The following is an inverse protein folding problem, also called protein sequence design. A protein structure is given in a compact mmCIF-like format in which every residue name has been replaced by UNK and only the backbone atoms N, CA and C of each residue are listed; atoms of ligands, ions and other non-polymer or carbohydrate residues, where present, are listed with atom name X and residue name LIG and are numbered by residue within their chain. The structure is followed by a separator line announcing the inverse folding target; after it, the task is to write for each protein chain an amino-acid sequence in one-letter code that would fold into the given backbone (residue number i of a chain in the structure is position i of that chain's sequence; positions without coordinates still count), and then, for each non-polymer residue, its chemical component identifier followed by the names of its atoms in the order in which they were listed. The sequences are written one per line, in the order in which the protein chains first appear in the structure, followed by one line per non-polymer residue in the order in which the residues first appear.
data_IF_321184214600
#
_entry.id   IF_321184214600
#
_cell.length_a   1.000
_cell.length_b   1.000
_cell.length_c   1.000
_cell.angle_alpha   90.00
_cell.angle_beta   90.00
_cell.angle_gamma   90.00
#
_symmetry.space_group_name_H-M   'P 1'
#
loop_
_entity.id
_entity.type
_entity.pdbx_description
1 polymer ?
#
# COMPACT_ATOMS: atom_id res chain seq x y z
N UNK A 1 20.46 17.71 -1.63
CA UNK A 1 21.02 16.86 -0.64
C UNK A 1 20.03 15.98 -0.24
N UNK A 2 19.82 16.48 0.79
CA UNK A 2 19.14 15.78 2.29
C UNK A 2 17.55 15.41 1.54
N UNK A 3 16.70 16.27 0.85
CA UNK A 3 15.18 15.77 0.18
C UNK A 3 15.69 14.40 -1.12
N UNK A 4 17.17 13.83 -1.23
CA UNK A 4 17.42 12.81 -2.12
C UNK A 4 17.56 11.72 -1.25
N UNK A 5 18.09 12.02 0.21
CA UNK A 5 18.34 10.90 1.33
C UNK A 5 16.94 10.84 1.74
N UNK A 6 16.30 11.32 2.25
CA UNK A 6 14.68 11.25 2.55
C UNK A 6 13.96 10.57 1.25
N UNK A 7 13.80 10.84 -0.08
CA UNK A 7 13.50 10.02 -0.68
C UNK A 7 14.22 8.24 -0.61
N UNK A 8 15.52 8.52 -0.74
CA UNK A 8 15.88 6.78 -0.63
C UNK A 8 15.94 6.23 0.53
N UNK A 9 15.54 6.46 1.79
CA UNK A 9 14.84 6.18 3.04
C UNK A 9 13.79 5.77 2.95
N UNK A 10 12.66 6.82 2.34
CA UNK A 10 11.25 6.01 2.15
C UNK A 10 11.11 5.21 1.19
N UNK A 11 11.83 4.98 0.39
CA UNK A 11 11.81 3.86 -0.80
C UNK A 11 12.16 2.48 -0.27
N UNK A 12 13.36 2.35 0.78
CA UNK A 12 13.36 1.34 1.81
C UNK A 12 12.56 1.12 2.67
N UNK A 13 11.90 2.03 3.61
CA UNK A 13 10.94 1.63 4.59
C UNK A 13 9.78 1.16 4.03
N UNK A 14 9.67 1.94 2.47
CA UNK A 14 8.19 1.79 2.31
C UNK A 14 8.02 0.38 1.35
N UNK A 15 8.86 0.08 0.27
CA UNK A 15 8.90 -1.27 -0.35
C UNK A 15 9.82 -1.94 0.15
N UNK A 16 11.24 -2.27 0.15
CA UNK A 16 12.19 -2.69 -0.10
C UNK A 16 11.97 -3.79 1.06
N UNK A 17 12.03 -2.83 2.79
CA UNK A 17 11.85 -3.75 3.79
C UNK A 17 10.25 -4.90 4.52
N UNK A 18 9.00 -4.15 4.20
CA UNK A 18 7.96 -4.77 3.81
C UNK A 18 8.04 -5.70 3.00
N UNK A 19 8.53 -5.90 1.40
CA UNK A 19 8.58 -7.16 0.98
C UNK A 19 9.31 -7.91 1.10
N UNK A 20 11.10 -7.72 2.16
CA UNK A 20 11.59 -8.80 2.50
C UNK A 20 11.33 -9.05 2.99
N UNK A 21 10.47 -8.57 4.94
CA UNK A 21 9.91 -8.94 5.80
C UNK A 21 8.55 -10.36 5.43
N UNK A 22 7.75 -9.72 3.95
CA UNK A 22 6.94 -10.53 3.51
C UNK A 22 7.43 -11.73 3.15
N UNK A 23 8.63 -11.98 2.70
CA UNK A 23 9.51 -13.07 2.14
C UNK A 23 10.02 -13.93 3.03
N UNK A 24 10.94 -13.30 4.39
CA UNK A 24 10.92 -13.96 5.24
C UNK A 24 9.40 -14.74 5.96
N UNK A 25 8.12 -13.84 6.31
CA UNK A 25 7.01 -14.58 6.88
C UNK A 25 7.23 -15.67 5.84
N UNK A 26 7.14 -15.58 4.42
CA UNK A 26 6.82 -16.85 3.88
C UNK A 26 7.88 -18.06 3.68
N UNK A 27 9.08 -17.75 3.84
CA UNK A 27 9.71 -18.84 3.85
C UNK A 27 10.20 -19.24 5.40
N UNK A 28 9.11 -18.93 6.42
CA UNK A 28 8.87 -19.43 8.11
C UNK A 28 7.61 -19.85 8.14
N UNK A 29 6.45 -20.01 6.92
CA UNK A 29 4.90 -20.25 7.08
C UNK A 29 4.59 -19.32 7.99
N UNK A 30 5.41 -18.14 8.32
CA UNK A 30 3.58 -17.03 9.32
C UNK A 30 3.18 -15.84 8.38
N UNK A 31 2.28 -16.68 8.30
CA UNK A 31 1.45 -15.84 6.93
C UNK A 31 0.44 -14.93 8.19
N UNK A 32 0.21 -14.55 8.84
CA UNK A 32 -0.35 -13.40 9.22
C UNK A 32 1.06 -12.19 9.21
N UNK A 33 2.33 -12.23 9.21
CA UNK A 33 3.05 -11.63 9.03
C UNK A 33 3.33 -11.23 7.28
N UNK A 34 3.08 -11.87 6.77
CA UNK A 34 2.97 -12.01 5.05
C UNK A 34 1.51 -10.72 4.78
N UNK A 35 0.57 -11.34 5.30
CA UNK A 35 -0.72 -10.51 5.23
C UNK A 35 -0.49 -8.99 5.83
N UNK A 36 0.20 -8.97 7.18
CA UNK A 36 0.49 -7.43 7.44
C UNK A 36 0.84 -6.71 6.65
N UNK A 37 2.29 -6.96 6.19
CA UNK A 37 3.15 -6.63 5.27
C UNK A 37 2.81 -6.20 4.11
N UNK A 38 1.77 -7.19 3.47
CA UNK A 38 1.33 -7.13 1.81
C UNK A 38 0.13 -5.58 1.89
N UNK A 39 -0.57 -5.76 3.08
CA UNK A 39 -1.56 -4.74 3.58
C UNK A 39 -0.91 -3.13 3.91
N UNK A 40 0.42 -3.55 4.19
CA UNK A 40 1.51 -2.39 4.42
C UNK A 40 1.85 -1.68 3.34
N UNK A 41 2.53 -2.39 2.14
CA UNK A 41 2.73 -1.83 0.78
C UNK A 41 1.46 -1.74 -0.03
N UNK A 42 0.06 -2.74 0.15
CA UNK A 42 -0.75 -1.99 0.15
C UNK A 42 -1.53 -0.46 0.36
N UNK A 43 -1.31 -0.42 1.87
CA UNK A 43 -1.38 1.56 2.33
C UNK A 43 -0.26 2.31 1.63
N UNK A 44 0.73 1.92 1.41
CA UNK A 44 1.81 2.64 1.26
C UNK A 44 1.42 3.01 -0.29
N UNK A 45 1.29 2.34 -1.44
CA UNK A 45 0.92 2.45 -3.03
C UNK A 45 -0.24 3.91 -3.02
N UNK A 46 -1.33 3.50 -2.21
CA UNK A 46 -2.48 3.90 -2.18
C UNK A 46 -2.10 5.60 -1.75
N UNK A 47 -0.87 5.81 -0.29
CA UNK A 47 -0.87 7.15 0.28
C UNK A 47 0.07 7.79 -0.42
N UNK A 48 1.15 7.28 -1.19
CA UNK A 48 2.14 7.99 -2.19
C UNK A 48 1.22 8.88 -3.33
N UNK A 49 0.52 7.91 -3.75
CA UNK A 49 -0.72 7.99 -4.76
C UNK A 49 -1.45 8.79 -4.50
N UNK A 50 -2.47 8.88 -3.30
CA UNK A 50 -3.51 9.99 -3.09
C UNK A 50 -2.68 10.76 -2.29
N UNK A 51 -2.41 10.81 -1.13
CA UNK A 51 -2.45 11.59 0.46
C UNK A 51 -1.01 12.17 -0.47
N UNK A 52 -0.13 12.01 -0.64
CA UNK A 52 1.73 12.90 -0.56
C UNK A 52 1.13 13.86 -1.67
N UNK A 53 0.40 13.35 -2.97
CA UNK A 53 0.85 14.98 -3.89
C UNK A 53 -0.60 15.51 -3.23
N UNK A 54 -1.55 15.32 -2.70
CA UNK A 54 -2.21 16.24 -2.33
C UNK A 54 -1.83 17.22 -1.26
N UNK A 55 -1.58 16.09 -0.21
CA UNK A 55 -1.29 16.92 1.15
C UNK A 55 0.09 17.33 1.32
N UNK A 56 0.54 16.73 0.26
CA UNK A 56 2.25 16.76 0.78
C UNK A 56 2.40 18.05 -0.20
N UNK A 57 1.67 18.50 -1.22
CA UNK A 57 1.67 19.95 -1.53
C UNK A 57 1.43 21.26 -0.49
N UNK A 58 0.82 21.53 -0.33
CA UNK A 58 -0.14 21.96 0.68
C UNK A 58 1.16 21.75 1.73
N UNK A 59 1.73 21.12 2.61
CA UNK A 59 2.79 21.03 3.61
C UNK A 59 4.10 21.18 3.04
N UNK A 60 4.75 20.90 1.76
CA UNK A 60 5.87 21.02 1.30
C UNK A 60 5.74 22.96 0.54
N UNK A 61 4.64 23.72 0.87
CA UNK A 61 4.62 24.98 0.53
C UNK A 61 5.56 25.43 2.01
N UNK A 62 5.06 25.10 2.88
CA UNK A 62 5.03 25.50 4.65
C UNK A 62 6.38 25.55 4.68
N UNK A 63 6.78 24.11 4.65
CA UNK A 63 8.34 23.72 4.61
C UNK A 63 8.65 21.96 4.75
N UNK A 64 9.30 22.18 3.15
CA UNK A 64 9.51 20.80 3.09
C UNK A 64 10.42 19.66 3.94
N UNK A 65 10.95 20.26 4.94
CA UNK A 65 11.48 19.34 5.92
C UNK A 65 10.93 18.78 6.88
N UNK A 66 9.68 19.37 6.92
CA UNK A 66 8.45 18.94 7.98
C UNK A 66 7.44 17.89 7.22
N UNK A 67 7.41 18.13 6.01
CA UNK A 67 6.82 17.17 5.24
C UNK A 67 7.47 15.54 5.09
N UNK A 68 8.85 16.17 4.89
CA UNK A 68 9.89 14.87 4.88
C UNK A 68 9.60 14.09 6.18
N UNK A 69 10.10 15.30 7.22
CA UNK A 69 9.92 14.08 9.02
C UNK A 69 8.41 13.62 8.60
N UNK A 70 6.74 14.06 8.74
CA UNK A 70 6.28 13.62 9.37
C UNK A 70 5.79 12.46 8.09
N UNK A 71 6.41 12.35 7.02
CA UNK A 71 5.96 11.34 5.85
C UNK A 71 6.84 10.34 6.28
N UNK A 72 7.93 10.58 7.07
CA UNK A 72 9.07 9.40 7.29
C UNK A 72 8.26 8.57 8.85
N UNK A 73 7.68 9.13 9.69
CA UNK A 73 7.16 9.02 10.96
C UNK A 73 5.84 8.55 10.49
N UNK A 74 5.46 8.87 9.72
CA UNK A 74 3.85 7.76 9.31
C UNK A 74 4.38 6.27 8.95
N UNK A 75 5.57 6.05 8.02
CA UNK A 75 5.97 5.02 7.66
C UNK A 75 6.51 3.90 8.88
N UNK A 76 7.39 5.05 9.61
CA UNK A 76 7.79 3.93 10.56
C UNK A 76 6.57 3.56 11.44
N UNK A 77 5.80 4.11 11.84
CA UNK A 77 4.59 3.69 12.96
C UNK A 77 3.71 2.92 12.07
N UNK A 78 3.50 3.01 10.72
CA UNK A 78 2.58 1.84 10.18
C UNK A 78 3.49 0.66 9.89
N UNK A 79 4.88 0.29 9.38
CA UNK A 79 5.24 -0.39 9.85
C UNK A 79 5.01 -1.47 10.61
N UNK A 80 5.66 -1.00 11.90
CA UNK A 80 5.92 -1.49 13.27
C UNK A 80 4.22 -1.89 13.32
N UNK A 81 3.89 -3.66 13.62
CA UNK A 81 2.65 -4.10 13.84
C UNK A 81 2.24 -4.01 15.47
N UNK A 82 3.21 -3.71 15.97
CA UNK A 82 2.44 -3.87 17.78
C UNK A 82 1.52 -2.65 17.74
N UNK A 83 1.85 -1.74 17.03
CA UNK A 83 0.68 -0.61 17.13
C UNK A 83 -0.46 -0.58 16.29
N UNK A 84 -0.42 -1.85 15.69
CA UNK A 84 -2.00 -2.13 15.30
C UNK A 84 -2.87 -1.03 14.54
N UNK A 85 -2.34 -0.05 14.29
CA UNK A 85 -2.93 1.11 13.24
C UNK A 85 -3.20 0.82 12.04
N UNK A 86 -2.85 0.04 11.39
CA UNK A 86 -2.55 -0.39 9.66
C UNK A 86 -3.74 -1.54 9.88
N UNK A 87 -4.29 -2.43 10.68
CA UNK A 87 -5.20 -3.50 11.07
C UNK A 87 -6.56 -2.16 11.06
N UNK A 88 -6.45 -1.39 12.18
CA UNK A 88 -7.61 -0.70 12.43
C UNK A 88 -8.18 0.24 11.08
N UNK A 89 -7.10 1.04 10.47
CA UNK A 89 -7.61 1.55 9.28
C UNK A 89 -7.88 0.70 8.30
N UNK A 90 -7.21 -0.59 8.04
CA UNK A 90 -8.12 -1.44 7.07
C UNK A 90 -9.47 -2.28 7.80
N UNK A 91 -9.72 -2.16 8.87
CA UNK A 91 -10.92 -2.12 9.43
C UNK A 91 -11.79 -1.81 9.29
N UNK A 92 -11.57 -0.01 9.96
CA UNK A 92 -12.04 1.33 8.77
C UNK A 92 -12.71 1.41 7.74
N UNK A 93 -11.81 1.07 6.82
CA UNK A 93 -11.87 1.03 5.46
C UNK A 93 -12.67 0.07 4.77
N UNK A 94 -12.90 -1.34 5.54
CA UNK A 94 -13.43 -2.56 5.05
C UNK A 94 -15.11 -2.32 5.83
N UNK A 95 -15.21 -1.79 6.80
CA UNK A 95 -16.65 -1.56 7.43
C UNK A 95 -17.40 -0.69 6.35
N UNK A 96 -16.69 0.76 6.16
CA UNK A 96 -16.67 1.48 4.86
C UNK A 96 -17.11 0.88 3.50
N UNK A 97 -16.23 0.33 3.14
CA UNK A 97 -16.64 -0.84 1.78
C UNK A 97 -17.56 -1.61 2.20
N UNK A 98 -17.82 -2.52 2.92
CA UNK A 98 -18.98 -3.06 3.40
C UNK A 98 -20.43 -2.34 3.46
N UNK A 99 -20.66 -1.46 4.01
CA UNK A 99 -21.63 0.10 4.72
C UNK A 99 -21.95 0.18 2.86
N UNK A 100 -21.14 0.52 2.35
CA UNK A 100 -20.88 1.23 0.76
C UNK A 100 -20.92 0.60 -0.45
N UNK A 101 -21.16 -1.07 -0.11
CA UNK A 101 -21.16 -1.77 -1.24
C UNK A 101 -20.17 -1.68 -2.24
N UNK A 102 -19.15 -0.52 -1.96
CA UNK A 102 -18.00 -0.39 -3.03
C UNK A 102 -17.17 -1.82 -3.30
N UNK A 103 -17.32 -2.74 -2.80
CA UNK A 103 -16.62 -4.03 -3.34
C UNK A 103 -17.33 -4.92 -4.19
N UNK A 104 -18.60 -4.54 -4.15
CA UNK A 104 -19.18 -4.72 -5.80
C UNK A 104 -18.88 -4.41 -7.00
N UNK A 105 -18.74 -2.44 -6.57
CA UNK A 105 -18.30 -1.70 -7.85
C UNK A 105 -16.75 -2.33 -8.18
N UNK A 106 -15.78 -2.28 -7.58
CA UNK A 106 -14.54 -2.74 -7.44
C UNK A 106 -14.69 -4.02 -8.46
N UNK A 107 -15.45 -5.03 -7.68
CA UNK A 107 -15.45 -6.11 -8.46
C UNK A 107 -16.47 -6.18 -9.79
N UNK A 108 -16.91 -5.40 -9.75
CA UNK A 108 -17.61 -4.65 -11.42
C UNK A 108 -17.02 -4.06 -12.57
N UNK A 109 -15.86 -3.36 -11.64
CA UNK A 109 -15.37 -2.37 -12.69
C UNK A 109 -14.30 -2.40 -12.39
N UNK A 110 -13.54 -3.14 -11.89
CA UNK A 110 -12.06 -3.38 -12.32
C UNK A 110 -11.62 -5.05 -12.03
N UNK A 111 -12.03 -6.17 -11.48
CA UNK A 111 -11.74 -7.23 -10.92
C UNK A 111 -12.53 -7.69 -12.10
N UNK A 112 -13.75 -7.79 -12.45
CA UNK A 112 -14.46 -8.56 -13.89
C UNK A 112 -13.41 -8.55 -15.24
N UNK A 113 -13.51 -6.68 -15.62
CA UNK A 113 -13.05 -6.75 -16.85
C UNK A 113 -11.55 -7.14 -17.06
N UNK A 114 -10.84 -7.36 -15.49
CA UNK A 114 -9.20 -7.71 -16.05
C UNK A 114 -8.72 -9.16 -15.83
N UNK A 115 -10.46 -9.77 -15.08
CA UNK A 115 -10.32 -10.92 -15.35
C UNK A 115 -11.27 -11.69 -16.98
N UNK A 116 -11.28 -10.91 -17.57
CA UNK A 116 -11.73 -11.30 -18.80
C UNK A 116 -10.79 -10.77 -19.70
N UNK A 117 -10.01 -9.34 -19.73
CA UNK A 117 -8.93 -9.65 -20.61
C UNK A 117 -8.14 -10.49 -20.51
N UNK A 118 -7.34 -11.02 -19.36
CA UNK A 118 -6.53 -12.30 -18.79
C UNK A 118 -7.10 -13.32 -18.97
N UNK A 119 -8.38 -14.17 -19.23
CA UNK A 119 -9.33 -15.14 -19.87
C UNK A 119 -9.28 -14.70 -21.56
N UNK A 120 -9.14 -13.90 -22.06
CA UNK A 120 -9.15 -13.82 -23.40
C UNK A 120 -7.73 -13.38 -23.91
N UNK A 121 -7.04 -13.29 -23.03
CA UNK A 121 -5.08 -13.11 -23.46
C UNK A 121 -5.04 -15.22 -23.25
N UNK A 122 -5.61 -15.54 -22.04
CA UNK A 122 -5.31 -16.73 -21.86
C UNK A 122 -5.60 -18.26 -23.16
N UNK A 123 -6.83 -17.53 -23.23
CA UNK A 123 -7.73 -18.28 -24.67
C UNK A 123 -7.21 -18.23 -25.87
N UNK A 124 -6.69 -17.15 -26.31
CA UNK A 124 -5.40 -17.00 -27.41
C UNK A 124 -4.32 -17.90 -27.27
N UNK A 125 -3.55 -17.52 -25.94
CA UNK A 125 -2.34 -18.36 -25.94
C UNK A 125 -2.81 -20.32 -26.46
N UNK A 126 -3.84 -20.92 -25.88
CA UNK A 126 -4.76 -21.82 -26.27
C UNK A 126 -5.22 -22.16 -27.42
N UNK A 127 -5.43 -21.71 -28.21
CA UNK A 127 -5.87 -21.38 -29.38
C UNK A 127 -4.47 -21.23 -30.98
N UNK A 128 -3.35 -21.28 -30.26
CA UNK A 128 -2.31 -21.35 -31.03
C UNK A 128 -1.56 -22.80 -30.34
#
# INVERSE_FOLDING_TARGET
MLGLIFKVVIFIVGYVLPIGLSLHGWKNKKYEMIEYYLKYVYFFVIFENLVTPSLGRVIYRISSFLWCILHLTIYIILITPKLNYLNSIYDKISKINNQNNIGLYWNKYLVNPLNDKFNKIVKKLKTL
#
